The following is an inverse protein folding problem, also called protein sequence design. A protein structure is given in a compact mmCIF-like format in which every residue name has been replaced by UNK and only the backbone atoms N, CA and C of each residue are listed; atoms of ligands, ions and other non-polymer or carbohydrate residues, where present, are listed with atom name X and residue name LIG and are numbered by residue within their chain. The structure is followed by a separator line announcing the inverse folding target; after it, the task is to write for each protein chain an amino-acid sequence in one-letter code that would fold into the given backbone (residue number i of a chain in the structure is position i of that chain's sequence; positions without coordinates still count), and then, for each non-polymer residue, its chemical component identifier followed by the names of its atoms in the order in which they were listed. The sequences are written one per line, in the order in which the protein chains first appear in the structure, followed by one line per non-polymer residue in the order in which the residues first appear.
data_IF_069663221851
#
_entry.id   IF_069663221851
#
_cell.length_a   1.000
_cell.length_b   1.000
_cell.length_c   1.000
_cell.angle_alpha   90.00
_cell.angle_beta   90.00
_cell.angle_gamma   90.00
#
_symmetry.space_group_name_H-M   'P 1'
#
loop_
_entity.id
_entity.type
_entity.pdbx_description
1 polymer ?
#
# COMPACT_ATOMS: atom_id res chain seq x y z
N UNK A 1 27.39 -47.07 -22.19
CA UNK A 1 25.72 -47.06 -21.79
C UNK A 1 25.04 -47.94 -22.01
N UNK A 2 24.19 -49.20 -22.27
CA UNK A 2 23.56 -50.22 -23.42
C UNK A 2 22.34 -49.37 -23.47
N UNK A 3 21.71 -49.94 -24.59
CA UNK A 3 20.00 -49.00 -25.19
C UNK A 3 19.09 -49.65 -23.99
N UNK A 4 19.27 -50.22 -23.43
CA UNK A 4 19.00 -51.11 -21.73
C UNK A 4 18.91 -49.81 -20.86
N UNK A 5 19.88 -49.47 -20.74
CA UNK A 5 20.46 -48.65 -19.38
C UNK A 5 19.53 -47.68 -20.09
N UNK A 6 19.61 -47.10 -21.12
CA UNK A 6 19.37 -45.80 -21.26
C UNK A 6 17.82 -45.58 -21.24
N UNK A 7 16.72 -46.76 -21.95
CA UNK A 7 15.76 -47.14 -21.37
C UNK A 7 15.47 -46.96 -19.86
N UNK A 8 15.93 -47.45 -19.14
CA UNK A 8 15.82 -47.59 -17.52
C UNK A 8 15.67 -46.13 -16.87
N UNK A 9 17.15 -45.32 -17.58
CA UNK A 9 17.42 -43.79 -16.69
C UNK A 9 16.13 -43.55 -17.56
N UNK A 10 15.47 -43.69 -18.32
CA UNK A 10 14.53 -42.82 -18.85
C UNK A 10 13.31 -43.06 -18.39
N UNK A 11 12.47 -44.05 -17.97
CA UNK A 11 11.24 -44.34 -16.75
C UNK A 11 11.86 -44.18 -15.57
N UNK A 12 12.88 -44.21 -14.75
CA UNK A 12 13.43 -43.55 -13.78
C UNK A 12 13.11 -41.84 -13.25
N UNK A 13 14.01 -40.78 -14.62
CA UNK A 13 13.35 -39.97 -14.73
C UNK A 13 11.94 -39.14 -15.12
N UNK A 14 11.69 -40.22 -15.82
CA UNK A 14 9.93 -39.91 -16.00
C UNK A 14 8.77 -40.41 -14.96
N UNK A 15 9.44 -41.43 -13.63
CA UNK A 15 9.34 -41.01 -12.61
C UNK A 15 9.10 -40.22 -11.73
N UNK A 16 10.36 -39.66 -11.85
CA UNK A 16 10.94 -38.99 -10.50
C UNK A 16 10.47 -37.10 -11.36
N UNK A 17 9.99 -37.18 -12.13
CA UNK A 17 9.01 -36.01 -12.62
C UNK A 17 7.65 -36.09 -11.83
N UNK A 18 7.17 -36.99 -11.99
CA UNK A 18 5.49 -36.94 -11.81
C UNK A 18 5.80 -38.26 -10.14
N UNK A 19 6.12 -36.89 -9.34
CA UNK A 19 5.57 -37.43 -8.26
C UNK A 19 4.08 -37.49 -7.60
N UNK A 20 3.42 -38.06 -7.84
CA UNK A 20 2.09 -38.38 -6.89
C UNK A 20 1.97 -37.95 -5.92
N UNK A 21 1.03 -36.69 -5.30
CA UNK A 21 0.71 -36.69 -4.34
C UNK A 21 -0.64 -37.38 -4.18
N UNK A 22 -1.13 -37.97 -2.58
CA UNK A 22 -2.06 -38.34 -2.21
C UNK A 22 -2.90 -37.62 -1.57
N UNK A 23 -3.33 -36.47 -1.51
CA UNK A 23 -3.71 -35.38 -0.81
C UNK A 23 -5.15 -35.63 -0.60
N UNK A 24 -5.45 -35.79 0.22
CA UNK A 24 -7.05 -35.89 0.90
C UNK A 24 -7.70 -34.33 0.32
N UNK A 25 -9.01 -34.29 -0.09
CA UNK A 25 -9.53 -33.34 -0.42
C UNK A 25 -9.75 -31.90 0.47
N UNK A 26 -10.20 -32.39 1.96
CA UNK A 26 -9.83 -31.80 2.54
C UNK A 26 -8.62 -30.67 2.43
N UNK A 27 -7.55 -31.59 2.36
CA UNK A 27 -6.05 -30.94 2.72
C UNK A 27 -6.01 -30.11 1.70
N UNK A 28 -6.18 -30.03 0.82
CA UNK A 28 -6.17 -29.36 -1.03
C UNK A 28 -7.13 -28.34 -0.42
N UNK A 29 -8.32 -28.31 -0.18
CA UNK A 29 -9.35 -27.16 0.22
C UNK A 29 -8.71 -26.20 1.32
N UNK A 30 -8.11 -26.92 1.85
CA UNK A 30 -7.14 -25.94 3.04
C UNK A 30 -6.32 -25.30 3.31
N UNK A 31 -5.27 -25.87 2.07
CA UNK A 31 -4.16 -25.39 0.96
C UNK A 31 -4.61 -24.23 0.25
N UNK A 32 -5.53 -24.50 -0.82
CA UNK A 32 -6.29 -23.11 -1.48
C UNK A 32 -6.91 -21.95 -0.53
N UNK A 33 -7.35 -22.64 0.30
CA UNK A 33 -8.10 -21.15 1.16
C UNK A 33 -6.83 -20.43 1.54
N UNK A 34 -6.15 -21.31 2.32
CA UNK A 34 -4.57 -20.64 2.75
C UNK A 34 -3.85 -19.46 1.81
N UNK A 35 -3.85 -20.16 0.81
CA UNK A 35 -3.29 -19.20 -0.54
C UNK A 35 -4.12 -18.31 -0.69
N UNK A 36 -5.42 -17.95 -1.00
CA UNK A 36 -6.41 -17.46 -1.81
C UNK A 36 -6.27 -16.04 -0.35
N UNK A 37 -5.87 -16.89 0.78
CA UNK A 37 -6.51 -15.73 2.18
C UNK A 37 -4.96 -14.71 1.98
N UNK A 38 -4.06 -15.73 1.99
CA UNK A 38 -2.59 -14.68 1.52
C UNK A 38 -3.01 -13.88 0.92
N UNK A 39 -2.61 -14.22 -0.61
CA UNK A 39 -3.26 -13.04 -2.01
C UNK A 39 -4.11 -12.11 -2.08
N UNK A 40 -5.11 -12.38 -1.09
CA UNK A 40 -6.43 -11.65 -0.73
C UNK A 40 -5.61 -10.53 0.75
N UNK A 41 -4.82 -10.98 1.36
CA UNK A 41 -4.19 -9.74 2.09
C UNK A 41 -2.99 -9.32 1.71
N UNK A 42 -2.04 -9.66 0.88
CA UNK A 42 -1.61 -8.85 -0.33
C UNK A 42 -1.85 -8.05 -1.02
N UNK A 43 -2.97 -7.99 -1.52
CA UNK A 43 -4.02 -7.30 -2.42
C UNK A 43 -4.04 -6.08 -1.93
N UNK A 44 -5.32 -6.44 -0.86
CA UNK A 44 -5.83 -5.41 0.10
C UNK A 44 -4.27 -4.35 1.12
N UNK A 45 -3.18 -5.09 1.17
CA UNK A 45 -2.23 -4.10 1.41
C UNK A 45 -1.32 -3.25 0.60
N UNK A 46 -1.57 -4.01 -0.87
CA UNK A 46 -1.08 -3.07 -1.82
C UNK A 46 -1.63 -1.93 -2.12
N UNK A 47 -3.61 -2.31 -1.99
CA UNK A 47 -4.16 -1.43 -2.36
C UNK A 47 -4.10 -0.32 -1.59
N UNK A 48 -4.06 -0.45 -0.24
CA UNK A 48 -4.28 0.23 0.79
C UNK A 48 -2.79 1.29 0.96
N UNK A 49 -1.39 0.77 0.51
CA UNK A 49 0.15 1.02 0.20
C UNK A 49 -0.19 2.51 -0.97
N UNK A 50 -0.77 1.84 -2.22
CA UNK A 50 -0.94 2.57 -3.37
C UNK A 50 -2.21 4.09 -2.46
N UNK A 51 -3.21 3.45 -2.23
CA UNK A 51 -4.07 4.52 -1.63
C UNK A 51 -3.60 5.78 -0.94
N UNK A 52 -2.85 4.86 0.04
CA UNK A 52 -1.88 6.15 1.36
C UNK A 52 -0.60 6.86 0.10
N UNK A 53 0.06 6.34 -0.57
CA UNK A 53 0.51 7.33 -1.43
C UNK A 53 0.17 8.23 -2.19
N UNK A 54 -0.67 7.58 -2.94
CA UNK A 54 -1.92 8.66 -3.72
C UNK A 54 -2.66 10.05 -2.62
N UNK A 55 -2.96 9.11 -1.13
CA UNK A 55 -3.31 10.40 -0.10
C UNK A 55 -2.19 11.48 -0.22
N UNK A 56 -1.10 10.97 0.24
CA UNK A 56 -0.13 11.67 0.61
C UNK A 56 0.43 12.69 -0.39
N UNK A 57 0.72 12.24 -1.82
CA UNK A 57 0.97 12.94 -3.10
C UNK A 57 -0.12 14.41 -3.49
N UNK A 58 -1.39 13.91 -3.02
CA UNK A 58 -2.31 15.01 -3.22
C UNK A 58 -1.94 15.89 -2.14
N UNK A 59 -2.19 15.73 -0.55
CA UNK A 59 -2.18 16.47 0.15
C UNK A 59 -1.10 17.13 0.65
N UNK A 60 0.02 16.92 -0.07
CA UNK A 60 1.51 17.66 -0.32
C UNK A 60 1.20 18.51 -1.55
N UNK A 61 1.16 18.01 -2.95
CA UNK A 61 0.91 18.85 -4.16
C UNK A 61 0.17 19.62 -4.04
N UNK A 62 -1.35 19.22 -3.81
CA UNK A 62 -2.43 20.29 -3.87
C UNK A 62 -2.08 21.62 -3.69
N UNK A 63 -1.70 21.72 -2.05
CA UNK A 63 -1.64 22.99 -1.46
C UNK A 63 -0.27 23.59 -2.24
N UNK A 64 0.94 23.00 -2.71
CA UNK A 64 2.05 23.48 -3.12
C UNK A 64 1.45 24.12 -4.60
N UNK A 65 0.97 23.47 -5.29
CA UNK A 65 0.19 24.31 -6.65
C UNK A 65 -0.29 25.19 -6.50
N UNK A 66 -1.58 25.26 -5.35
CA UNK A 66 -2.22 26.60 -4.99
C UNK A 66 -0.97 27.50 -4.30
N UNK A 67 -0.53 27.58 -3.46
CA UNK A 67 0.92 28.19 -3.01
C UNK A 67 1.59 28.82 -4.34
N UNK A 68 2.00 28.10 -5.27
CA UNK A 68 2.12 28.41 -6.57
C UNK A 68 1.62 29.57 -7.72
N UNK A 69 0.62 29.16 -7.70
CA UNK A 69 -0.35 29.52 -8.75
C UNK A 69 -0.81 30.64 -8.43
N UNK A 70 -1.18 30.84 -6.96
CA UNK A 70 -1.99 32.43 -6.67
C UNK A 70 -1.26 33.32 -5.60
N UNK A 71 -0.33 32.22 -4.44
CA UNK A 71 0.02 33.24 -3.39
C UNK A 71 1.73 33.93 -3.56
N UNK A 72 2.12 32.49 -4.83
CA UNK A 72 4.07 32.90 -4.02
C UNK A 72 4.50 32.99 -5.81
N UNK A 73 3.58 33.38 -6.49
CA UNK A 73 4.10 33.51 -8.10
C UNK A 73 5.31 33.63 -8.31
N UNK A 74 5.94 34.82 -7.77
CA UNK A 74 7.67 35.21 -8.22
C UNK A 74 8.70 34.79 -7.15
N UNK A 75 8.11 34.06 -6.36
CA UNK A 75 8.96 33.48 -4.79
C UNK A 75 8.65 32.22 -4.19
N UNK A 76 8.02 31.53 -5.04
CA UNK A 76 8.01 30.16 -4.63
C UNK A 76 9.14 29.21 -4.97
N UNK A 77 9.53 29.22 -5.74
CA UNK A 77 11.05 28.47 -5.36
C UNK A 77 12.16 28.54 -4.33
N UNK A 78 11.92 30.07 -3.56
CA UNK A 78 12.57 30.19 -2.17
C UNK A 78 11.93 30.14 -1.25
N UNK A 79 10.79 29.56 -1.16
CA UNK A 79 9.80 29.71 -0.29
C UNK A 79 8.83 28.11 0.34
N UNK A 80 8.65 27.45 -0.90
CA UNK A 80 8.23 26.21 -1.28
C UNK A 80 9.14 25.10 -0.30
N UNK A 81 10.25 25.11 -0.07
CA UNK A 81 11.38 24.50 0.41
C UNK A 81 10.72 24.07 2.31
N UNK A 82 10.75 25.66 2.38
CA UNK A 82 10.82 25.72 4.09
C UNK A 82 8.85 25.37 4.21
N UNK A 83 8.30 25.81 3.33
CA UNK A 83 6.91 25.03 3.56
C UNK A 83 6.47 23.72 3.56
N UNK A 84 7.46 23.00 3.05
CA UNK A 84 7.36 21.40 2.53
C UNK A 84 7.84 21.46 3.75
N UNK A 85 9.22 21.29 4.45
CA UNK A 85 9.60 21.44 5.77
C UNK A 85 8.74 21.51 6.81
N UNK A 86 8.40 22.55 6.80
CA UNK A 86 7.70 22.79 7.95
C UNK A 86 5.83 21.29 8.22
N UNK A 87 5.61 21.17 6.81
CA UNK A 87 4.54 19.97 6.63
C UNK A 87 4.82 19.19 7.19
N UNK A 88 6.01 18.84 7.53
CA UNK A 88 6.53 17.23 7.31
C UNK A 88 7.02 17.35 8.94
N UNK A 89 7.52 18.35 9.63
CA UNK A 89 7.40 18.31 10.97
C UNK A 89 6.36 18.26 11.68
N UNK A 90 4.98 19.09 11.18
CA UNK A 90 3.98 18.65 11.64
C UNK A 90 3.34 17.18 11.50
N UNK A 91 3.20 16.77 10.06
CA UNK A 91 3.42 15.30 10.12
C UNK A 91 3.82 14.25 10.95
N UNK A 92 5.15 14.80 11.38
CA UNK A 92 6.08 13.54 12.64
C UNK A 92 5.55 13.95 13.81
N UNK A 93 5.14 15.66 14.16
CA UNK A 93 4.80 15.34 15.43
C UNK A 93 3.21 15.05 15.46
N UNK A 94 2.69 14.75 14.49
CA UNK A 94 1.30 14.27 14.68
C UNK A 94 1.36 12.66 14.61
N UNK A 95 2.33 12.11 13.98
CA UNK A 95 3.19 10.37 13.80
C UNK A 95 3.51 10.28 15.64
N UNK A 96 4.26 11.43 16.33
CA UNK A 96 5.00 11.42 17.81
C UNK A 96 3.92 11.04 18.54
N UNK A 97 2.28 11.57 18.20
CA UNK A 97 1.64 11.93 19.19
C UNK A 97 1.56 12.69 20.05
N UNK A 98 2.31 14.22 19.55
CA UNK A 98 2.70 15.63 19.94
C UNK A 98 1.17 16.22 19.39
N UNK A 99 0.77 16.11 18.49
CA UNK A 99 -0.33 17.01 17.49
C UNK A 99 -1.34 15.80 16.88
N UNK A 100 -2.62 15.81 17.44
CA UNK A 100 -4.06 15.25 17.63
C UNK A 100 -4.34 15.22 16.27
N UNK A 101 -5.07 14.48 15.97
CA UNK A 101 -5.85 14.13 14.27
C UNK A 101 -7.03 15.29 14.82
N UNK A 102 -7.62 15.11 15.90
CA UNK A 102 -8.82 16.07 16.29
C UNK A 102 -8.78 17.67 16.70
N UNK A 103 -7.36 17.67 16.87
CA UNK A 103 -6.85 19.07 16.98
C UNK A 103 -6.83 19.62 15.10
N UNK A 104 -6.36 18.77 14.36
CA UNK A 104 -5.90 18.82 12.69
C UNK A 104 -7.40 19.09 12.08
N UNK A 105 -8.31 18.78 12.69
CA UNK A 105 -10.08 18.70 12.14
C UNK A 105 -10.10 19.90 12.41
N UNK A 106 -10.66 20.05 13.62
CA UNK A 106 -10.65 21.91 14.77
C UNK A 106 -10.51 22.52 13.85
N UNK A 107 -8.78 22.92 13.80
CA UNK A 107 -8.05 23.81 12.75
C UNK A 107 -8.68 24.01 11.47
N UNK A 108 -9.13 22.89 10.67
CA UNK A 108 -9.22 22.57 8.96
C UNK A 108 -11.10 23.53 9.24
N UNK A 109 -11.71 23.07 10.72
CA UNK A 109 -13.29 23.78 10.47
C UNK A 109 -13.15 24.69 10.84
N UNK A 110 -12.02 25.21 11.75
CA UNK A 110 -12.13 26.74 12.30
C UNK A 110 -11.63 27.94 11.34
N UNK A 111 -10.33 27.45 10.54
CA UNK A 111 -9.39 28.25 10.12
C UNK A 111 -10.40 27.89 8.22
N UNK A 112 -10.34 26.82 7.62
CA UNK A 112 -10.38 26.20 6.47
C UNK A 112 -11.97 25.95 6.44
N UNK A 113 -13.13 26.15 7.07
CA UNK A 113 -14.00 26.31 6.97
C UNK A 113 -14.92 24.96 6.20
N UNK A 114 -13.85 23.60 6.41
CA UNK A 114 -14.03 22.29 5.79
C UNK A 114 -14.44 21.41 7.06
N UNK A 115 -15.27 20.56 6.68
CA UNK A 115 -15.40 19.55 7.58
C UNK A 115 -15.48 18.26 7.07
N UNK A 116 -14.32 16.96 7.17
CA UNK A 116 -14.11 15.71 6.78
C UNK A 116 -15.22 14.96 7.77
N UNK A 117 -16.06 13.97 6.91
CA UNK A 117 -16.96 13.40 7.48
C UNK A 117 -16.71 12.21 7.03
N UNK A 118 -15.93 10.69 7.95
CA UNK A 118 -16.09 9.71 7.71
C UNK A 118 -17.17 8.98 6.88
N UNK A 119 -17.66 8.51 5.74
CA UNK A 119 -18.37 8.46 5.27
C UNK A 119 -17.94 6.84 6.04
N UNK A 120 -19.24 6.22 6.77
CA UNK A 120 -18.98 4.51 6.88
C UNK A 120 -19.33 3.98 5.76
N UNK A 121 -18.82 3.23 4.85
CA UNK A 121 -19.17 2.85 4.07
C UNK A 121 -19.19 1.17 4.44
N UNK A 122 -20.87 0.68 4.74
CA UNK A 122 -21.71 -0.29 5.12
C UNK A 122 -21.41 -1.08 4.39
N UNK A 123 -20.49 -1.74 4.44
CA UNK A 123 -19.74 -3.89 3.99
C UNK A 123 -20.90 -4.60 4.51
#
# INVERSE_FOLDING_TARGET
MTRAEMRRQKRESEKEHTITYNLTKAQLDQMVNSLVQKHISEAKREAADEAINTALALFLGLPLCVLMDEYWKKSYAQKLPGFTDKVIEYYEAWQDGKLSLDEIKDKLWKYGGVRLKAEKVMV
#
